data_IF_967068754156
#
_entry.id   IF_967068754156
#
_cell.length_a   1.000
_cell.length_b   1.000
_cell.length_c   1.000
_cell.angle_alpha   90.00
_cell.angle_beta   90.00
_cell.angle_gamma   90.00
#
_symmetry.space_group_name_H-M   'P 1'
#
loop_
_entity.id
_entity.type
_entity.pdbx_description
1 polymer ?
#
# COMPACT_ATOMS: atom_id res chain seq x y z
N UNK A 1 -3.09 -7.71 -30.72
CA UNK A 1 -2.68 -8.41 -29.62
C UNK A 1 -2.82 -7.56 -28.06
N UNK A 2 -2.43 -6.37 -28.74
CA UNK A 2 -1.86 -5.54 -27.48
C UNK A 2 -3.80 -5.14 -26.88
N UNK A 3 -4.81 -4.58 -27.43
CA UNK A 3 -5.98 -4.61 -27.18
C UNK A 3 -6.29 -5.26 -26.41
N UNK A 4 -5.77 -6.38 -26.76
CA UNK A 4 -7.00 -7.95 -25.69
C UNK A 4 -5.93 -7.58 -24.27
N UNK A 5 -4.73 -7.78 -24.30
CA UNK A 5 -3.68 -7.36 -23.27
C UNK A 5 -4.10 -6.59 -22.65
N UNK A 6 -4.91 -5.37 -22.62
CA UNK A 6 -5.33 -4.22 -22.26
C UNK A 6 -6.56 -4.70 -21.50
N UNK A 7 -7.10 -5.10 -22.66
CA UNK A 7 -8.90 -5.72 -22.15
C UNK A 7 -8.92 -6.86 -20.70
N UNK A 8 -7.91 -7.60 -20.83
CA UNK A 8 -7.98 -8.59 -20.01
C UNK A 8 -6.98 -7.70 -18.65
N UNK A 9 -6.35 -6.96 -18.70
CA UNK A 9 -5.80 -6.75 -17.51
C UNK A 9 -6.36 -5.42 -16.75
N UNK A 10 -7.30 -5.05 -17.73
CA UNK A 10 -8.63 -4.03 -17.11
C UNK A 10 -9.83 -5.10 -16.74
N UNK A 11 -9.97 -5.71 -17.38
CA UNK A 11 -10.95 -6.97 -16.55
C UNK A 11 -10.39 -7.71 -15.06
N UNK A 12 -9.51 -8.24 -14.96
CA UNK A 12 -8.62 -8.54 -13.72
C UNK A 12 -8.74 -7.70 -12.62
N UNK A 13 -8.08 -6.51 -12.90
CA UNK A 13 -7.65 -5.69 -11.92
C UNK A 13 -8.89 -4.77 -11.59
N UNK A 14 -10.05 -4.56 -12.35
CA UNK A 14 -11.81 -4.62 -11.87
C UNK A 14 -12.00 -5.64 -10.51
N UNK A 15 -11.77 -6.98 -11.28
CA UNK A 15 -12.29 -7.92 -10.64
C UNK A 15 -11.61 -8.23 -9.17
N UNK A 16 -10.25 -8.20 -9.20
CA UNK A 16 -9.15 -8.04 -8.12
C UNK A 16 -9.68 -7.22 -6.86
N UNK A 17 -9.66 -5.86 -7.67
CA UNK A 17 -10.22 -4.93 -6.63
C UNK A 17 -11.28 -4.77 -5.87
N UNK A 18 -12.24 -5.28 -6.14
CA UNK A 18 -13.82 -5.97 -5.64
C UNK A 18 -13.31 -6.86 -4.83
N UNK A 19 -12.82 -8.06 -5.18
CA UNK A 19 -12.38 -9.33 -4.41
C UNK A 19 -11.64 -8.95 -3.12
N UNK A 20 -10.72 -8.38 -3.42
CA UNK A 20 -9.90 -7.60 -1.97
C UNK A 20 -10.70 -6.86 -1.34
N UNK A 21 -11.60 -5.73 -1.95
CA UNK A 21 -13.02 -5.05 -1.13
C UNK A 21 -13.84 -6.13 0.02
N UNK A 22 -14.47 -7.12 -0.48
CA UNK A 22 -15.36 -8.32 -0.36
C UNK A 22 -14.50 -8.83 1.16
N UNK A 23 -13.12 -9.02 0.95
CA UNK A 23 -11.84 -9.82 1.52
C UNK A 23 -12.21 -9.53 2.64
N UNK A 24 -11.60 -8.08 2.73
CA UNK A 24 -11.44 -7.48 3.88
C UNK A 24 -12.57 -6.90 4.59
N UNK A 25 -13.72 -7.02 4.04
CA UNK A 25 -15.11 -6.27 4.84
C UNK A 25 -16.09 -7.67 4.82
N UNK A 26 -16.09 -8.51 4.20
CA UNK A 26 -17.08 -9.32 4.06
C UNK A 26 -16.67 -10.74 4.14
N UNK A 27 -15.94 -11.05 3.82
CA UNK A 27 -15.28 -12.28 3.70
C UNK A 27 -13.54 -12.63 4.44
N UNK A 28 -13.36 -12.24 5.71
CA UNK A 28 -12.11 -12.21 5.73
C UNK A 28 -11.10 -13.28 5.79
N UNK A 29 -12.08 -14.65 5.75
CA UNK A 29 -10.71 -15.92 5.32
C UNK A 29 -10.14 -15.83 4.42
N UNK A 30 -10.75 -14.96 3.26
CA UNK A 30 -9.79 -15.33 1.72
C UNK A 30 -8.76 -13.73 2.01
N UNK A 31 -8.90 -12.99 3.24
CA UNK A 31 -7.85 -12.22 2.79
C UNK A 31 -6.15 -12.70 2.89
N UNK A 32 -5.96 -13.48 4.06
CA UNK A 32 -4.64 -14.31 3.83
C UNK A 32 -4.25 -14.98 2.50
N UNK A 33 -4.70 -15.91 1.91
CA UNK A 33 -4.72 -17.06 0.93
C UNK A 33 -4.78 -15.88 -0.36
N UNK A 34 -5.01 -14.51 -0.52
CA UNK A 34 -4.89 -13.66 -1.62
C UNK A 34 -4.18 -12.65 -1.36
N UNK A 35 -3.70 -12.02 -0.53
CA UNK A 35 -2.37 -11.28 0.07
C UNK A 35 -1.07 -12.40 -0.03
N UNK A 36 -1.52 -13.45 0.04
CA UNK A 36 -0.09 -14.71 -0.30
C UNK A 36 0.33 -15.09 -1.37
N UNK A 37 -0.71 -14.86 -2.22
CA UNK A 37 -1.05 -14.92 -4.10
C UNK A 37 -0.33 -13.67 -4.88
N UNK A 38 -1.00 -12.73 -4.57
CA UNK A 38 -1.52 -11.50 -5.33
C UNK A 38 0.19 -10.56 -5.01
N UNK A 39 0.60 -10.47 -3.55
CA UNK A 39 1.88 -9.79 -3.29
C UNK A 39 3.36 -10.52 -4.04
N UNK A 40 3.56 -11.97 -3.94
CA UNK A 40 4.57 -12.34 -4.56
C UNK A 40 4.68 -12.01 -6.19
N UNK A 41 3.57 -12.15 -6.60
CA UNK A 41 2.97 -12.10 -8.13
C UNK A 41 3.47 -10.78 -8.80
N UNK A 42 2.93 -9.67 -7.80
CA UNK A 42 3.06 -8.00 -8.50
C UNK A 42 4.65 -8.18 -8.04
N UNK A 43 4.67 -8.42 -6.97
CA UNK A 43 6.57 -8.30 -6.53
C UNK A 43 7.39 -8.78 -8.00
N UNK A 44 7.12 -10.13 -7.89
CA UNK A 44 7.63 -10.59 -9.36
C UNK A 44 7.98 -9.88 -10.50
N UNK A 45 6.59 -9.49 -10.91
CA UNK A 45 6.74 -8.41 -12.29
C UNK A 45 7.23 -7.66 -12.18
N UNK A 46 6.62 -6.80 -10.50
CA UNK A 46 7.80 -5.70 -10.80
C UNK A 46 9.37 -5.57 -10.58
N UNK A 47 9.96 -6.76 -9.95
CA UNK A 47 11.61 -6.66 -10.18
C UNK A 47 11.92 -7.34 -11.38
N UNK A 48 11.20 -7.87 -12.32
CA UNK A 48 11.25 -8.25 -13.87
C UNK A 48 11.74 -6.91 -14.62
N UNK A 49 10.52 -6.45 -14.20
CA UNK A 49 10.44 -5.25 -15.18
C UNK A 49 11.05 -3.96 -14.83
N UNK A 50 11.19 -3.59 -13.56
CA UNK A 50 12.44 -2.77 -13.42
C UNK A 50 13.58 -3.54 -13.58
N UNK A 51 14.00 -4.24 -13.38
CA UNK A 51 15.36 -4.66 -13.72
C UNK A 51 16.00 -4.56 -15.26
N UNK A 52 14.71 -4.89 -16.60
CA UNK A 52 14.64 -4.33 -17.71
C UNK A 52 15.26 -2.72 -17.76
N UNK A 53 14.32 -2.26 -17.14
CA UNK A 53 14.53 -0.44 -17.61
C UNK A 53 15.42 0.17 -16.49
N UNK A 54 16.00 -0.54 -15.88
CA UNK A 54 16.93 0.35 -14.88
C UNK A 54 16.57 0.89 -13.84
N UNK A 55 14.98 0.73 -13.44
CA UNK A 55 14.57 1.30 -12.41
C UNK A 55 14.90 0.51 -10.97
N UNK A 56 15.99 -0.37 -11.27
CA UNK A 56 16.01 -1.59 -9.73
C UNK A 56 15.76 -0.87 -8.44
N UNK A 57 16.34 0.60 -8.37
CA UNK A 57 16.45 1.06 -6.93
C UNK A 57 15.40 1.35 -6.35
N UNK A 58 14.53 1.96 -7.08
CA UNK A 58 13.20 2.20 -6.91
C UNK A 58 12.36 0.96 -5.80
N UNK A 59 12.50 -0.36 -5.96
CA UNK A 59 12.42 -1.01 -5.20
C UNK A 59 12.74 -1.35 -4.01
N UNK A 60 13.61 -0.19 -3.70
CA UNK A 60 14.15 0.22 -2.18
C UNK A 60 12.59 1.09 -1.68
N UNK A 61 11.88 1.75 -2.37
CA UNK A 61 10.91 2.82 -1.85
C UNK A 61 9.84 1.80 -0.10
N UNK A 62 9.83 2.02 0.75
CA UNK A 62 9.27 1.79 2.15
C UNK A 62 8.18 1.03 2.11
N UNK A 63 7.58 1.25 1.11
CA UNK A 63 6.08 0.18 0.84
C UNK A 63 6.42 -0.78 0.58
N UNK A 64 7.63 -1.38 -0.56
CA UNK A 64 8.17 -2.54 -0.58
C UNK A 64 8.61 -3.17 0.48
N UNK A 65 9.24 -2.59 1.03
CA UNK A 65 10.04 -3.33 2.32
C UNK A 65 8.99 -3.10 3.68
N UNK A 66 7.85 -2.54 3.34
CA UNK A 66 6.44 -2.73 4.67
C UNK A 66 5.55 -4.27 4.04
N UNK A 67 5.72 -3.82 2.78
CA UNK A 67 4.86 -5.55 2.16
C UNK A 67 5.29 -6.90 2.35
N UNK A 68 7.05 -6.78 2.40
CA UNK A 68 8.19 -7.91 2.69
C UNK A 68 7.71 -8.26 4.00
N UNK A 69 7.60 -7.09 5.03
CA UNK A 69 7.72 -7.43 6.44
C UNK A 69 5.98 -7.76 7.01
N UNK A 70 5.10 -7.71 6.07
CA UNK A 70 4.08 -7.81 6.27
C UNK A 70 3.73 -9.38 5.66
N UNK A 71 4.43 -9.96 4.72
CA UNK A 71 4.28 -11.49 4.46
C UNK A 71 5.26 -12.37 4.99
N UNK A 72 6.36 -11.85 5.80
CA UNK A 72 7.30 -12.79 7.13
C UNK A 72 6.13 -12.32 8.54
N UNK A 73 5.77 -11.60 8.41
CA UNK A 73 4.74 -11.61 9.81
C UNK A 73 3.27 -12.65 9.30
N UNK A 74 2.87 -12.53 8.40
CA UNK A 74 1.88 -13.56 7.86
C UNK A 74 2.08 -14.68 7.77
N UNK A 75 3.49 -15.53 7.93
CA UNK A 75 4.14 -16.68 7.61
C UNK A 75 4.91 -16.83 8.89
N UNK A 76 5.49 -16.28 9.34
CA UNK A 76 6.73 -16.77 10.74
C UNK A 76 6.40 -15.88 11.79
N UNK A 77 5.57 -14.63 12.28
CA UNK A 77 5.71 -14.57 13.17
C UNK A 77 4.15 -13.75 13.63
N UNK A 78 3.20 -14.25 13.23
CA UNK A 78 1.48 -14.22 13.61
C UNK A 78 1.52 -14.21 15.14
N UNK A 79 2.30 -14.85 16.02
CA UNK A 79 2.52 -14.85 17.21
C UNK A 79 2.38 -13.78 18.32
N UNK A 80 3.07 -12.54 17.46
CA UNK A 80 3.76 -11.03 18.03
C UNK A 80 2.75 -9.92 18.07
N UNK A 81 1.98 -9.56 19.22
CA UNK A 81 1.23 -8.59 19.12
C UNK A 81 2.25 -7.23 18.91
N UNK A 82 3.43 -6.98 19.41
CA UNK A 82 4.12 -6.01 19.15
C UNK A 82 4.62 -5.73 17.92
N UNK A 83 5.04 -7.03 17.31
CA UNK A 83 5.05 -7.33 15.99
C UNK A 83 3.91 -6.40 14.94
N UNK A 84 2.58 -7.22 15.39
CA UNK A 84 1.42 -6.86 14.69
C UNK A 84 1.33 -5.00 14.72
N UNK A 85 1.74 -4.96 16.02
CA UNK A 85 1.45 -3.18 16.31
C UNK A 85 1.98 -2.38 15.30
N UNK A 86 3.57 -2.62 14.81
CA UNK A 86 4.59 -2.40 13.96
C UNK A 86 4.47 -1.91 12.60
N UNK A 87 3.93 -3.49 12.38
CA UNK A 87 3.50 -3.55 10.94
C UNK A 87 2.24 -3.14 10.55
N UNK A 88 1.52 -2.72 11.43
CA UNK A 88 0.04 -1.84 11.61
C UNK A 88 0.15 -0.45 10.86
N UNK A 89 1.10 -0.57 11.95
CA UNK A 89 1.51 1.07 11.94
C UNK A 89 2.23 1.41 10.84
N UNK A 90 3.18 0.93 9.83
CA UNK A 90 4.15 1.10 9.03
C UNK A 90 2.85 1.21 7.69
N UNK A 91 1.74 -0.12 7.80
CA UNK A 91 0.92 -0.12 6.27
C UNK A 91 -0.34 1.46 6.57
N UNK A 92 -0.34 1.64 7.44
CA UNK A 92 -1.78 3.00 7.89
C UNK A 92 -0.84 3.77 8.07
N UNK A 93 0.14 4.06 8.09
CA UNK A 93 0.75 4.92 8.54
C UNK A 93 1.73 5.69 6.99
N UNK A 94 3.49 5.47 6.61
CA UNK A 94 3.94 6.38 5.51
C UNK A 94 3.33 5.38 4.30
N UNK A 95 2.59 4.11 4.50
CA UNK A 95 2.43 3.35 2.66
C UNK A 95 1.09 3.58 2.26
N UNK A 96 0.07 3.95 3.78
CA UNK A 96 -1.40 4.07 2.95
C UNK A 96 -1.48 5.43 2.84
N UNK A 97 -0.51 6.75 3.19
CA UNK A 97 -0.36 7.98 3.09
C UNK A 97 0.10 8.70 1.61
N UNK A 98 0.96 7.68 1.22
CA UNK A 98 1.84 7.67 -0.17
C UNK A 98 0.70 7.32 -1.27
N UNK A 99 -0.64 6.47 -0.89
CA UNK A 99 -1.27 6.33 -2.02
C UNK A 99 -1.35 7.81 -2.06
N UNK A 100 -1.86 8.76 -1.34
CA UNK A 100 -2.47 10.28 -1.38
C UNK A 100 -1.56 10.69 -2.76
N UNK A 101 -0.12 10.88 -1.21
CA UNK A 101 1.06 11.88 -1.70
C UNK A 101 1.74 11.96 -3.42
N UNK A 102 1.98 10.80 -3.50
CA UNK A 102 2.37 10.12 -5.03
C UNK A 102 1.11 10.22 -5.89
N UNK A 103 0.00 10.41 -5.71
CA UNK A 103 -1.34 11.01 -6.32
C UNK A 103 -1.33 9.05 -6.91
N UNK A 104 -1.06 8.50 -6.38
CA UNK A 104 -1.76 6.95 -7.57
C UNK A 104 -3.16 7.04 -8.17
N UNK A 105 -3.15 6.38 -8.54
CA UNK A 105 -4.58 6.33 -9.89
C UNK A 105 -4.77 4.67 -9.78
N UNK A 106 -5.91 4.57 -9.99
CA UNK A 106 -6.82 2.97 -10.38
C UNK A 106 -6.82 2.96 -11.99
N UNK A 107 -5.54 3.28 -12.53
CA UNK A 107 -5.89 2.95 -14.00
C UNK A 107 -5.43 1.63 -14.44
N UNK A 108 -6.86 0.62 -14.63
CA UNK A 108 -7.30 -0.69 -14.72
C UNK A 108 -6.49 -1.16 -16.01
N UNK A 109 -5.98 -0.52 -16.82
CA UNK A 109 -5.67 -1.25 -18.33
C UNK A 109 -4.00 -1.28 -18.15
N UNK A 110 -3.68 -0.38 -17.13
CA UNK A 110 -2.09 -0.64 -16.84
C UNK A 110 -1.55 -1.25 -15.57
N UNK A 111 -0.98 -2.23 -16.07
CA UNK A 111 -0.30 -2.98 -14.77
C UNK A 111 1.01 -2.33 -13.97
N UNK A 112 1.99 -1.30 -14.50
CA UNK A 112 2.42 -0.59 -13.71
C UNK A 112 1.51 0.23 -12.38
N UNK A 113 0.61 1.14 -13.43
CA UNK A 113 -0.31 2.17 -12.25
C UNK A 113 -0.92 1.27 -11.35
N UNK A 114 -1.24 0.32 -11.45
CA UNK A 114 -2.60 -0.82 -10.30
C UNK A 114 -1.75 -1.54 -9.56
N UNK A 115 -0.57 -1.83 -10.31
CA UNK A 115 0.30 -2.72 -9.03
C UNK A 115 0.52 -1.56 -8.25
N UNK A 116 1.14 -0.62 -8.07
CA UNK A 116 1.74 0.57 -7.54
C UNK A 116 0.49 0.67 -6.81
N UNK A 117 -0.54 1.17 -7.16
CA UNK A 117 -1.88 1.26 -5.97
C UNK A 117 -1.73 -0.18 -5.01
N UNK A 118 -1.89 -1.01 -5.33
CA UNK A 118 -1.89 -2.42 -4.90
C UNK A 118 -0.92 -2.85 -3.55
N UNK A 119 0.49 -2.09 -3.99
CA UNK A 119 1.60 -1.98 -2.76
C UNK A 119 1.26 -1.15 -1.58
N UNK A 120 0.10 -0.37 -2.32
CA UNK A 120 0.16 0.79 -1.02
C UNK A 120 -1.53 0.29 0.03
N UNK A 121 -2.18 -0.16 -1.03
CA UNK A 121 -3.83 -0.71 -0.55
C UNK A 121 -3.46 -1.99 0.07
N UNK A 122 -2.76 -3.10 -0.42
CA UNK A 122 -2.73 -4.86 0.35
C UNK A 122 -2.09 -4.81 1.79
N UNK A 123 -1.06 -3.84 2.18
CA UNK A 123 -1.05 -4.12 3.57
C UNK A 123 -1.92 -3.34 4.51
N UNK A 124 -2.37 -2.18 4.89
CA UNK A 124 -3.49 -1.96 5.24
C UNK A 124 -4.75 -2.73 5.51
N UNK A 125 -4.75 -3.53 4.14
CA UNK A 125 -5.94 -4.37 3.77
C UNK A 125 -6.15 -5.21 4.50
N UNK A 126 -5.04 -6.19 4.67
CA UNK A 126 -4.32 -7.05 5.45
C UNK A 126 -4.28 -6.73 6.77
N UNK A 127 -4.05 -6.01 7.28
CA UNK A 127 -3.54 -5.43 9.33
C UNK A 127 -5.21 -4.89 9.20
N UNK A 128 -5.90 -4.35 8.80
CA UNK A 128 -7.17 -4.22 8.75
C UNK A 128 -7.84 -5.06 9.27
N UNK A 129 -7.97 -6.33 8.21
CA UNK A 129 -8.82 -7.17 8.16
C UNK A 129 -8.26 -8.32 9.90
N UNK A 130 -7.34 -8.52 9.86
CA UNK A 130 -6.40 -8.85 10.91
C UNK A 130 -6.71 -8.19 12.43
N UNK A 131 -6.43 -6.72 12.35
CA UNK A 131 -6.87 -5.95 13.59
C UNK A 131 -8.41 -6.75 14.39
N UNK A 132 -9.37 -6.64 13.02
CA UNK A 132 -10.96 -6.04 13.35
C UNK A 132 -11.44 -7.51 13.32
N UNK A 133 -11.05 -8.61 12.45
CA UNK A 133 -11.98 -9.39 12.23
C UNK A 133 -10.72 -11.03 12.68
N UNK A 134 -9.78 -11.42 13.96
CA UNK A 134 -8.96 -11.92 13.89
C UNK A 134 -9.85 -13.46 14.02
N UNK A 135 -10.89 -13.92 14.45
CA UNK A 135 -11.60 -14.69 14.71
C UNK A 135 -12.39 -15.43 13.08
N UNK A 136 -12.45 -14.36 12.46
CA UNK A 136 -12.76 -14.73 10.85
C UNK A 136 -11.71 -15.11 9.66
N UNK A 137 -10.81 -15.03 9.88
CA UNK A 137 -8.96 -15.23 9.13
C UNK A 137 -8.70 -16.47 9.57
N UNK A 138 -8.42 -16.97 8.24
CA UNK A 138 -7.97 -18.45 8.43
C UNK A 138 -6.07 -18.08 8.47
N UNK A 139 -5.32 -18.88 9.02
CA UNK A 139 -4.09 -18.68 9.60
C UNK A 139 -3.45 -19.87 8.96
N UNK A 140 -1.97 -19.44 8.73
CA UNK A 140 -0.90 -20.92 8.29
C UNK A 140 -0.71 -21.79 9.59
N UNK A 141 0.51 -21.55 10.15
CA UNK A 141 1.50 -21.91 11.14
C UNK A 141 0.46 -21.59 12.85
N UNK A 142 -0.17 -20.38 12.81
CA UNK A 142 -0.60 -20.35 14.23
C UNK A 142 -1.16 -18.95 14.41
N UNK A 143 -2.31 -19.05 15.12
CA UNK A 143 -3.41 -18.08 15.33
C UNK A 143 -2.62 -16.38 15.15
N UNK A 144 -3.16 -15.53 14.43
CA UNK A 144 -2.87 -13.97 15.04
C UNK A 144 -2.77 -13.51 16.13
N UNK A 145 -2.04 -13.27 17.16
CA UNK A 145 -2.15 -12.31 18.88
C UNK A 145 -2.20 -10.83 18.11
N UNK A 146 -3.10 -10.39 18.04
CA UNK A 146 -3.41 -8.89 17.91
C UNK A 146 -4.11 -8.39 19.07
N UNK A 147 -4.94 -8.91 20.22
CA UNK A 147 -6.19 -8.74 20.96
C UNK A 147 -5.14 -9.07 22.63
N UNK A 148 -4.18 -7.82 22.91
CA UNK A 148 -4.09 -7.65 24.23
C UNK A 148 -3.64 -6.30 24.68
N UNK A 149 -4.02 -6.16 25.87
CA UNK A 149 -4.17 -4.39 26.57
C UNK A 149 -3.00 -4.60 26.66
N UNK A 150 -2.77 -3.38 25.68
CA UNK A 150 -1.45 -2.34 25.53
C UNK A 150 -1.69 -0.82 26.19
N UNK A 151 -1.16 -1.19 27.39
CA UNK A 151 -1.39 0.71 27.91
C UNK A 151 -1.29 1.50 26.90
N UNK A 152 -1.68 3.06 27.04
CA UNK A 152 -1.18 3.84 26.25
C UNK A 152 -0.02 3.99 26.05
N UNK A 153 1.19 3.89 27.24
CA UNK A 153 2.55 4.25 26.91
C UNK A 153 2.94 2.91 26.60
N UNK A 154 2.93 1.90 26.36
CA UNK A 154 3.16 0.54 25.21
C UNK A 154 2.77 0.73 23.99
N UNK A 155 1.44 1.65 23.50
CA UNK A 155 1.02 1.88 22.29
C UNK A 155 1.92 2.95 21.68
N UNK A 156 2.08 3.71 22.28
CA UNK A 156 3.27 5.32 21.77
C UNK A 156 4.23 4.48 21.67
N UNK A 157 4.90 3.28 22.17
CA UNK A 157 6.25 2.71 21.68
C UNK A 157 5.92 2.41 20.82
N UNK A 158 5.03 1.30 20.16
CA UNK A 158 5.12 0.54 19.76
C UNK A 158 4.35 0.74 18.67
N UNK A 159 3.37 1.18 18.30
CA UNK A 159 2.55 2.04 17.21
C UNK A 159 2.97 3.04 16.69
N UNK A 160 4.33 3.85 17.55
CA UNK A 160 4.41 5.35 16.88
C UNK A 160 6.00 5.13 16.95
N UNK A 161 6.60 5.03 18.63
CA UNK A 161 8.25 5.31 18.14
C UNK A 161 8.69 4.34 17.46
N UNK A 162 8.71 3.05 17.18
CA UNK A 162 9.33 2.03 16.78
C UNK A 162 9.18 2.06 15.43
N UNK A 163 7.81 2.08 14.75
CA UNK A 163 7.80 2.59 13.63
C UNK A 163 8.50 3.38 12.79
N UNK A 164 8.40 4.73 13.86
CA UNK A 164 9.07 5.90 13.47
C UNK A 164 10.61 5.95 13.13
N UNK A 165 11.48 4.93 14.17
CA UNK A 165 12.81 4.60 14.16
C UNK A 165 12.87 3.55 13.16
N UNK A 166 11.94 2.62 12.88
CA UNK A 166 12.50 1.88 11.58
C UNK A 166 12.01 2.65 10.28
N UNK A 167 11.55 3.91 9.86
CA UNK A 167 11.46 4.64 9.15
C UNK A 167 12.51 5.78 9.08
N UNK A 168 13.01 5.85 10.35
CA UNK A 168 14.10 6.47 10.00
C UNK A 168 15.53 5.89 9.87
N UNK A 169 15.76 4.89 10.24
CA UNK A 169 16.66 4.12 9.97
C UNK A 169 16.21 3.31 8.61
N UNK A 170 15.36 3.55 7.54
CA UNK A 170 15.22 2.95 6.55
C UNK A 170 15.34 4.25 5.64
N UNK A 171 15.14 5.43 5.73
CA UNK A 171 15.65 6.70 5.43
C UNK A 171 16.83 7.27 5.00
N UNK A 172 17.79 6.67 6.48
CA UNK A 172 19.26 6.80 6.28
C UNK A 172 20.05 5.70 5.68
N UNK A 173 19.58 4.68 5.63
CA UNK A 173 19.99 3.83 4.64
C UNK A 173 19.77 3.91 3.08
N UNK A 174 18.45 4.06 2.87
CA UNK A 174 18.15 4.84 1.80
C UNK A 174 19.21 5.87 0.93
N UNK A 175 19.62 7.35 2.32
CA UNK A 175 20.13 8.42 1.75
C UNK A 175 21.53 7.99 1.59
N UNK A 176 22.39 7.00 2.17
CA UNK A 176 23.56 6.84 2.44
C UNK A 176 23.54 5.94 1.00
N UNK A 177 22.83 4.86 0.42
CA UNK A 177 23.05 4.67 -1.01
C UNK A 177 22.79 5.40 -2.18
N UNK A 178 21.74 5.97 -2.16
CA UNK A 178 21.77 6.61 -2.93
C UNK A 178 22.71 7.91 -3.00
N UNK A 179 23.19 8.45 -1.91
CA UNK A 179 24.45 9.60 -2.55
C UNK A 179 25.91 8.73 -2.32
N UNK A 180 25.48 6.95 -2.37
CA UNK A 180 27.05 6.40 -3.25
C UNK A 180 26.56 6.40 -4.49
N UNK A 181 25.71 6.49 -5.13
CA UNK A 181 25.29 5.74 -6.37
C UNK A 181 24.86 7.07 -7.54
N UNK A 182 24.17 8.04 -6.97
CA UNK A 182 23.80 9.35 -8.02
C UNK A 182 22.48 10.08 -7.04
N UNK A 183 22.30 10.98 -7.30
CA UNK A 183 21.35 12.07 -6.99
C UNK A 183 21.70 12.58 -5.66
N UNK A 184 20.87 14.07 -5.80
CA UNK A 184 20.41 14.78 -4.16
C UNK A 184 19.45 13.98 -3.38
N UNK A 185 18.65 12.62 -2.84
CA UNK A 185 17.58 12.38 -2.42
C UNK A 185 17.20 13.27 -1.16
N UNK A 186 17.48 14.45 -0.82
CA UNK A 186 16.87 15.33 0.28
C UNK A 186 15.71 15.99 0.51
N UNK A 187 14.99 16.02 -1.26
CA UNK A 187 13.47 16.06 -0.87
C UNK A 187 13.01 14.95 -1.10
N UNK A 188 13.39 13.20 -1.25
CA UNK A 188 12.46 12.72 -0.98
C UNK A 188 12.97 11.89 0.57
N UNK A 189 13.93 12.43 1.25
CA UNK A 189 13.95 11.63 2.82
C UNK A 189 12.80 12.99 3.31
N UNK A 190 13.18 14.16 2.99
CA UNK A 190 11.87 14.82 3.50
C UNK A 190 10.99 14.90 3.41
N UNK A 191 10.28 14.15 2.45
CA UNK A 191 8.47 14.12 2.10
C UNK A 191 8.37 12.94 3.03
N UNK A 192 8.83 12.11 2.99
CA UNK A 192 9.48 10.60 3.48
C UNK A 192 9.12 10.80 5.32
N UNK A 193 9.81 11.78 5.83
CA UNK A 193 9.97 11.98 7.36
C UNK A 193 8.64 12.81 7.43
N UNK A 194 8.55 13.75 7.09
CA UNK A 194 7.46 14.28 6.86
C UNK A 194 5.92 13.63 6.71
N UNK A 195 6.06 12.88 6.16
CA UNK A 195 4.68 11.91 6.05
C UNK A 195 4.90 11.09 7.18
N UNK A 196 6.10 10.23 7.73
CA UNK A 196 6.18 9.48 8.87
C UNK A 196 5.82 10.62 9.89
N UNK A 197 5.95 11.67 10.14
CA UNK A 197 5.35 12.20 11.21
C UNK A 197 3.70 12.82 11.66
N UNK A 198 3.30 12.81 10.52
CA UNK A 198 2.18 13.15 9.95
C UNK A 198 1.03 11.97 10.55
N UNK A 199 1.72 11.06 9.48
CA UNK A 199 1.09 9.69 9.74
C UNK A 199 0.85 8.50 11.39
N UNK A 200 2.03 8.67 11.71
CA UNK A 200 2.26 7.99 13.00
C UNK A 200 1.77 8.67 14.04
N UNK A 201 1.33 10.09 13.68
CA UNK A 201 0.69 10.48 15.02
C UNK A 201 -0.79 9.81 14.94
N UNK A 202 -1.52 10.24 13.81
CA UNK A 202 -3.31 9.42 13.69
C UNK A 202 -2.84 8.06 13.83
N UNK A 203 -2.12 7.11 13.75
CA UNK A 203 -2.21 5.79 14.19
C UNK A 203 -2.44 4.94 15.49
N UNK A 204 -2.35 6.02 16.88
CA UNK A 204 -2.84 5.58 17.62
C UNK A 204 -4.37 5.69 17.52
N UNK A 205 -5.03 6.69 16.45
CA UNK A 205 -6.34 6.60 16.77
C UNK A 205 -6.86 5.35 15.41
N UNK A 206 -6.53 5.14 14.38
CA UNK A 206 -6.73 4.26 13.53
C UNK A 206 -6.67 2.33 14.22
N UNK A 207 -5.44 2.45 14.60
CA UNK A 207 -5.00 1.21 15.86
C UNK A 207 -6.43 0.82 17.20
N UNK A 208 -6.92 1.76 17.69
CA UNK A 208 -7.77 1.69 18.48
C UNK A 208 -9.40 1.75 18.50
N UNK A 209 -9.44 2.43 17.18
CA UNK A 209 -11.06 2.89 16.73
C UNK A 209 -11.30 2.14 15.31
N UNK A 210 -12.40 1.24 15.43
CA UNK A 210 -12.78 0.81 13.91
C UNK A 210 -13.12 1.34 13.08
N UNK A 211 -13.68 2.60 13.30
CA UNK A 211 -14.82 3.58 12.49
C UNK A 211 -13.41 4.30 11.72
N UNK A 212 -12.73 5.06 12.66
CA UNK A 212 -11.79 5.54 12.35
C UNK A 212 -10.84 4.84 11.29
N UNK A 213 -10.02 3.41 11.32
CA UNK A 213 -9.78 3.43 10.67
C UNK A 213 -10.53 2.57 9.26
N UNK A 214 -11.72 2.28 9.11
CA UNK A 214 -12.61 2.24 8.01
C UNK A 214 -12.45 3.46 7.21
N UNK A 215 -12.90 4.80 7.84
CA UNK A 215 -12.80 5.57 7.44
C UNK A 215 -11.75 6.18 6.55
N UNK A 216 -10.07 5.95 7.16
CA UNK A 216 -8.59 6.20 6.58
C UNK A 216 -8.94 5.51 5.55
N UNK A 217 -9.27 4.06 5.18
CA UNK A 217 -9.50 3.08 3.75
C UNK A 217 -10.09 3.65 2.91
N UNK A 218 -11.45 4.41 3.54
CA UNK A 218 -12.62 4.70 2.55
C UNK A 218 -12.05 6.19 1.99
N UNK A 219 -11.41 6.74 3.17
CA UNK A 219 -10.84 8.03 2.79
C UNK A 219 -9.47 8.08 1.15
N UNK A 220 -8.75 7.07 1.47
CA UNK A 220 -7.46 6.45 0.55
C UNK A 220 -8.15 6.47 -0.59
N UNK A 221 -9.00 5.03 -0.47
CA UNK A 221 -9.82 4.94 -1.62
C UNK A 221 -10.63 5.67 -2.83
N UNK A 222 -11.38 6.73 -2.04
CA UNK A 222 -11.42 7.65 -3.00
C UNK A 222 -11.13 8.84 -3.08
N UNK A 223 -9.90 9.08 -2.85
CA UNK A 223 -8.76 9.57 -3.27
C UNK A 223 -8.34 9.38 -4.48
N UNK A 224 -8.29 7.72 -4.77
CA UNK A 224 -7.60 7.00 -5.57
C UNK A 224 -8.49 6.89 -6.74
N UNK A 225 -9.70 6.67 -6.50
CA UNK A 225 -10.99 6.51 -7.51
C UNK A 225 -10.92 8.25 -8.34
N UNK A 226 -10.62 9.23 -7.11
CA UNK A 226 -10.94 10.39 -7.72
C UNK A 226 -9.71 10.92 -8.62
N UNK A 227 -8.30 10.72 -8.41
CA UNK A 227 -7.24 10.07 -9.72
C UNK A 227 -8.03 10.01 -10.59
N UNK A 228 -8.17 8.31 -10.84
CA UNK A 228 -8.61 7.64 -11.91
C UNK A 228 -9.27 8.16 -12.61
N UNK A 229 -10.34 8.95 -12.30
CA UNK A 229 -11.33 9.76 -12.91
C UNK A 229 -11.07 10.84 -13.99
N UNK A 230 -9.65 11.48 -13.32
CA UNK A 230 -9.47 12.93 -13.81
C UNK A 230 -8.36 12.19 -14.61
N UNK A 231 -7.57 11.23 -14.31
CA UNK A 231 -6.74 10.33 -15.38
C UNK A 231 -7.58 10.07 -16.77
N UNK A 232 -8.98 9.58 -16.21
CA UNK A 232 -9.07 9.13 -17.71
C UNK A 232 -10.36 9.88 -18.35
N UNK A 233 -11.07 10.83 -17.76
CA UNK A 233 -10.85 12.43 -18.40
C UNK A 233 -10.40 13.07 -19.30
N UNK A 234 -8.76 13.47 -18.45
CA UNK A 234 -8.30 13.99 -19.54
C UNK A 234 -7.26 12.95 -20.97
N UNK A 235 -7.45 11.92 -20.29
CA UNK A 235 -6.94 11.10 -22.33
C UNK A 235 -8.12 11.25 -22.64
N UNK A 236 -9.11 10.77 -22.58
CA UNK A 236 -10.35 10.72 -23.62
C UNK A 236 -10.82 12.80 -23.88
N UNK A 237 -10.65 13.43 -23.06
CA UNK A 237 -10.62 14.82 -23.76
C UNK A 237 -9.87 15.33 -24.55
N UNK A 238 -8.49 14.60 -24.48
CA UNK A 238 -7.26 14.99 -25.39
C UNK A 238 -7.50 14.22 -26.72
N UNK A 239 -7.92 12.88 -26.76
CA UNK A 239 -8.51 12.15 -27.81
C UNK A 239 -9.58 12.85 -28.83
N UNK A 240 -10.35 13.04 -27.96
CA UNK A 240 -11.63 14.38 -28.62
C UNK A 240 -11.74 15.09 -29.12
N UNK A 241 -10.47 16.03 -28.07
CA UNK A 241 -9.78 17.13 -29.61
C UNK A 241 -9.30 16.87 -30.16
N UNK A 242 -8.18 15.97 -30.36
CA UNK A 242 -7.11 15.42 -31.44
C UNK A 242 -8.06 14.93 -32.85
N UNK A 243 -9.11 13.90 -32.35
CA UNK A 243 -10.03 13.66 -33.35
C UNK A 243 -11.17 14.90 -34.33
N UNK A 244 -11.35 15.87 -33.27
CA UNK A 244 -12.34 16.63 -34.05
C UNK A 244 -11.40 17.81 -34.96
N UNK A 245 -11.05 17.59 -36.39
CA UNK A 245 -10.39 19.15 -36.53
C UNK A 245 -11.17 20.15 -37.07
N UNK A 246 -12.42 20.30 -36.55
CA UNK A 246 -13.60 21.10 -36.89
C UNK A 246 -14.49 22.09 -35.63
N UNK A 247 -13.78 23.06 -34.43
CA UNK A 247 -14.61 23.96 -34.10
C UNK A 247 -13.60 24.75 -33.39
N UNK A 248 -12.93 26.02 -33.96
CA UNK A 248 -13.73 27.12 -34.10
C UNK A 248 -12.50 28.21 -34.73
N UNK A 249 -13.37 28.33 -36.03
CA UNK A 249 -14.14 29.81 -36.39
C UNK A 249 -14.26 30.96 -34.89
#
# INVERSE_FOLDING_TARGET
MEFLTEKLTFFVFVHLTFVLVFAATVFQWLMIPLYTAVYPMFMLTRLWFYIKVKWQLFLLDFCYATNLVCFIYTWAGPGSQTFFAVIFSMAHGPVLTAAVMYRNSLVFHSLDRMSSCFFHLLPPMLTFAVRWYPERIVYWIAPFVVHGEMDLKWQSIWVCGLPMGVLMLHTLIYFLLMFLIRWRPYLYVLILLSMGATSFGLNLLWYNYFYANLAALLFVFCVLVWNSSTFYIDVFRKKGLDCEPYKLV
#
